data_IF_527902767499
#
_entry.id   IF_527902767499
#
_cell.length_a   1.000
_cell.length_b   1.000
_cell.length_c   1.000
_cell.angle_alpha   90.00
_cell.angle_beta   90.00
_cell.angle_gamma   90.00
#
_symmetry.space_group_name_H-M   'P 1'
#
loop_
_entity.id
_entity.type
_entity.pdbx_description
1 polymer ?
#
# COMPACT_ATOMS: atom_id res chain seq x y z
N UNK A 1 -12.38 23.65 -9.66
CA UNK A 1 -11.40 23.47 -9.06
C UNK A 1 -10.87 22.28 -8.90
N UNK A 2 -11.91 21.55 -7.57
CA UNK A 2 -11.94 20.33 -7.08
C UNK A 2 -11.42 18.84 -7.47
N UNK A 3 -12.38 19.04 -8.91
CA UNK A 3 -11.75 18.04 -10.31
C UNK A 3 -10.98 17.62 -10.75
N UNK A 4 -9.82 18.73 -10.93
CA UNK A 4 -9.25 18.69 -11.89
C UNK A 4 -7.81 17.85 -11.37
N UNK A 5 -7.56 17.97 -9.70
CA UNK A 5 -6.72 17.80 -9.12
C UNK A 5 -6.73 16.28 -8.89
N UNK A 6 -7.92 15.36 -8.68
CA UNK A 6 -8.31 14.61 -8.92
C UNK A 6 -8.00 13.81 -10.01
N UNK A 7 -8.29 13.64 -11.40
CA UNK A 7 -7.73 13.62 -12.46
C UNK A 7 -6.56 13.31 -12.33
N UNK A 8 -5.84 14.14 -12.29
CA UNK A 8 -4.10 14.11 -12.18
C UNK A 8 -3.64 13.69 -10.65
N UNK A 9 -3.87 12.94 -9.79
CA UNK A 9 -3.67 12.35 -9.10
C UNK A 9 -3.35 10.89 -9.80
N UNK A 10 -4.63 10.41 -10.00
CA UNK A 10 -4.84 9.01 -10.83
C UNK A 10 -4.22 8.93 -11.74
N UNK A 11 -3.43 9.86 -12.47
CA UNK A 11 -3.02 9.43 -14.14
C UNK A 11 -1.53 9.36 -13.65
N UNK A 12 -0.72 9.85 -12.63
CA UNK A 12 0.62 9.63 -11.79
C UNK A 12 0.61 8.32 -11.49
N UNK A 13 -0.16 7.89 -10.42
CA UNK A 13 -0.12 6.14 -10.06
C UNK A 13 -0.28 5.29 -11.14
N UNK A 14 -1.18 5.83 -12.32
CA UNK A 14 -1.40 5.46 -13.26
C UNK A 14 -0.35 4.79 -14.08
N UNK A 15 0.52 6.01 -14.15
CA UNK A 15 1.94 5.94 -14.71
C UNK A 15 3.03 4.94 -14.28
N UNK A 16 3.31 5.09 -12.95
CA UNK A 16 4.33 4.19 -12.49
C UNK A 16 3.77 2.74 -12.71
N UNK A 17 2.31 2.49 -11.90
CA UNK A 17 2.17 1.82 -12.57
C UNK A 17 2.18 0.46 -13.59
N UNK A 18 2.02 1.48 -14.42
CA UNK A 18 1.97 0.53 -16.08
C UNK A 18 3.43 0.82 -16.64
N UNK A 19 4.58 1.34 -15.79
CA UNK A 19 5.84 1.39 -16.06
C UNK A 19 6.36 -0.36 -15.44
N UNK A 20 5.88 -0.20 -14.49
CA UNK A 20 5.71 -1.87 -13.58
C UNK A 20 5.42 -3.16 -14.35
N UNK A 21 3.52 -2.97 -15.24
CA UNK A 21 3.11 -3.84 -15.64
C UNK A 21 3.71 -3.77 -17.45
N UNK A 22 4.28 -3.14 -17.70
CA UNK A 22 4.89 -3.04 -19.14
C UNK A 22 6.34 -4.01 -19.10
N UNK A 23 7.17 -3.79 -17.94
CA UNK A 23 7.97 -4.92 -17.77
C UNK A 23 7.36 -6.46 -17.94
N UNK A 24 6.70 -6.47 -16.89
CA UNK A 24 6.10 -7.91 -16.61
C UNK A 24 5.45 -8.33 -17.85
N UNK A 25 4.69 -7.40 -18.61
CA UNK A 25 4.29 -8.12 -19.42
C UNK A 25 5.55 -8.30 -20.75
N UNK A 26 6.13 -7.63 -20.98
CA UNK A 26 7.58 -8.07 -21.08
C UNK A 26 8.08 -9.31 -21.12
N UNK A 27 8.43 -9.65 -19.35
CA UNK A 27 8.73 -10.81 -19.06
C UNK A 27 7.93 -11.88 -19.54
N UNK A 28 6.74 -11.96 -19.62
CA UNK A 28 5.95 -13.11 -19.92
C UNK A 28 5.80 -13.71 -21.53
N UNK A 29 6.04 -12.09 -22.42
CA UNK A 29 6.79 -12.60 -23.66
C UNK A 29 8.04 -13.39 -24.02
N UNK A 30 8.82 -13.01 -23.22
CA UNK A 30 9.99 -13.57 -23.49
C UNK A 30 10.18 -15.19 -22.83
N UNK A 31 8.48 -15.02 -21.74
CA UNK A 31 8.94 -17.17 -21.63
C UNK A 31 8.05 -17.39 -22.44
N UNK A 32 7.44 -16.91 -23.71
CA UNK A 32 6.60 -17.55 -24.43
C UNK A 32 5.43 -17.60 -24.56
N UNK A 33 4.46 -16.44 -23.97
CA UNK A 33 3.43 -16.15 -23.75
C UNK A 33 2.96 -15.71 -24.67
N UNK A 34 1.49 -15.55 -25.27
CA UNK A 34 0.84 -14.93 -26.36
C UNK A 34 0.12 -14.11 -25.88
N UNK A 35 0.36 -12.58 -26.50
CA UNK A 35 -0.70 -11.77 -25.97
C UNK A 35 -1.54 -12.09 -27.37
N UNK A 36 -3.03 -12.04 -26.58
CA UNK A 36 -3.91 -11.66 -27.84
C UNK A 36 -4.76 -10.60 -28.08
N UNK A 37 -5.77 -10.66 -29.19
CA UNK A 37 -6.11 -9.53 -29.60
C UNK A 37 -7.62 -9.50 -28.94
N UNK A 38 -7.83 -9.91 -28.15
CA UNK A 38 -8.70 -10.29 -27.11
C UNK A 38 -8.50 -8.91 -25.53
N UNK A 39 -9.22 -7.91 -25.51
CA UNK A 39 -8.84 -7.19 -24.21
C UNK A 39 -9.91 -8.08 -22.80
N UNK A 40 -9.61 -7.52 -21.59
CA UNK A 40 -10.24 -7.77 -20.81
C UNK A 40 -11.13 -7.16 -20.09
N UNK A 41 -12.23 -7.51 -19.75
CA UNK A 41 -13.50 -6.78 -19.68
C UNK A 41 -13.73 -5.56 -18.50
N UNK A 42 -12.32 -5.69 -17.45
CA UNK A 42 -12.32 -5.20 -16.51
C UNK A 42 -11.68 -3.92 -16.49
N UNK A 43 -10.32 -4.11 -16.89
CA UNK A 43 -9.53 -2.91 -17.28
C UNK A 43 -9.03 -2.66 -18.48
N UNK A 44 -9.62 -3.62 -20.04
CA UNK A 44 -9.23 -3.30 -21.18
C UNK A 44 -7.64 -3.44 -21.09
N UNK A 45 -6.93 -4.41 -20.68
CA UNK A 45 -5.55 -4.13 -20.67
C UNK A 45 -5.75 -5.51 -22.00
N UNK A 46 -4.45 -6.08 -22.87
CA UNK A 46 -4.68 -7.16 -23.85
C UNK A 46 -4.32 -8.54 -22.95
N UNK A 47 -5.46 -9.49 -23.04
CA UNK A 47 -4.87 -10.42 -22.46
C UNK A 47 -3.90 -11.34 -22.76
N UNK A 48 -3.33 -12.40 -22.07
CA UNK A 48 -2.21 -13.65 -22.22
C UNK A 48 -2.65 -14.66 -22.42
N UNK A 49 -2.06 -15.73 -23.19
CA UNK A 49 -2.11 -16.89 -23.08
C UNK A 49 -0.81 -17.61 -23.09
N UNK A 50 -0.90 -18.22 -21.53
CA UNK A 50 0.62 -18.66 -21.80
C UNK A 50 0.32 -20.56 -21.18
N UNK A 51 0.72 -21.55 -21.40
CA UNK A 51 0.61 -22.56 -21.36
C UNK A 51 -0.89 -23.47 -21.42
N UNK A 52 -1.89 -22.65 -22.20
CA UNK A 52 -3.21 -23.03 -22.59
C UNK A 52 -3.85 -22.16 -21.68
N UNK A 53 -3.28 -21.35 -20.96
CA UNK A 53 -4.57 -20.66 -19.39
C UNK A 53 -4.44 -18.81 -19.93
N UNK A 54 -5.72 -18.40 -20.22
CA UNK A 54 -5.85 -17.38 -20.19
C UNK A 54 -5.95 -16.26 -19.24
N UNK A 55 -5.11 -14.78 -19.33
CA UNK A 55 -4.77 -14.29 -17.92
C UNK A 55 -4.75 -12.71 -18.34
N UNK A 56 -4.98 -11.68 -17.42
CA UNK A 56 -4.61 -10.31 -17.56
C UNK A 56 -3.58 -10.02 -16.12
N UNK A 57 -2.41 -9.25 -17.10
CA UNK A 57 -1.08 -9.16 -16.28
C UNK A 57 -1.67 -8.02 -15.47
N UNK A 58 -2.70 -7.21 -15.73
CA UNK A 58 -2.98 -5.93 -14.82
C UNK A 58 -4.16 -6.08 -13.57
N UNK A 59 -4.65 -7.24 -14.14
CA UNK A 59 -5.87 -7.80 -12.65
C UNK A 59 -5.28 -8.72 -12.02
N UNK A 60 -4.57 -9.64 -12.27
CA UNK A 60 -3.66 -10.63 -11.35
C UNK A 60 -2.51 -9.43 -10.60
N UNK A 61 -2.03 -8.49 -11.28
CA UNK A 61 -1.13 -7.58 -10.46
C UNK A 61 -1.99 -6.81 -9.22
N UNK A 62 -3.31 -6.46 -9.27
CA UNK A 62 -3.86 -6.06 -9.03
C UNK A 62 -4.30 -6.48 -7.45
N UNK A 63 -4.59 -7.67 -7.54
CA UNK A 63 -5.01 -8.93 -6.63
C UNK A 63 -3.79 -8.71 -6.37
N UNK A 64 -2.98 -9.13 -6.30
CA UNK A 64 -1.45 -9.29 -5.77
C UNK A 64 -1.43 -8.59 -4.87
N UNK A 65 -1.43 -7.03 -5.22
CA UNK A 65 -1.32 -5.83 -4.31
C UNK A 65 -1.98 -5.87 -2.95
N UNK A 66 -3.26 -5.83 -3.53
CA UNK A 66 -4.50 -6.22 -2.26
C UNK A 66 -4.54 -7.45 -1.29
N UNK A 67 -3.73 -8.19 -1.48
CA UNK A 67 -3.41 -9.70 -0.94
C UNK A 67 -2.24 -9.42 -0.22
N UNK A 68 -2.35 -9.22 1.01
CA UNK A 68 -0.65 -9.42 1.97
C UNK A 68 -0.61 -11.36 2.25
N UNK A 69 0.53 -11.00 2.03
CA UNK A 69 0.97 -12.86 2.07
C UNK A 69 0.71 -13.41 3.50
N UNK A 70 -0.44 -14.02 3.45
CA UNK A 70 -0.37 -14.86 4.41
C UNK A 70 0.18 -16.44 4.03
N UNK A 71 1.66 -16.73 3.58
CA UNK A 71 2.15 -17.55 3.52
C UNK A 71 2.64 -18.40 4.53
N UNK A 72 1.85 -19.68 4.77
CA UNK A 72 1.81 -20.67 5.59
C UNK A 72 1.61 -21.67 5.22
N UNK A 73 2.34 -22.85 4.80
CA UNK A 73 2.49 -24.51 5.06
C UNK A 73 3.05 -25.11 4.14
N UNK A 74 3.83 -26.38 4.83
CA UNK A 74 4.15 -26.49 5.35
C UNK A 74 5.40 -27.84 6.07
N UNK A 75 5.94 -28.27 7.61
CA UNK A 75 6.58 -29.34 6.97
C UNK A 75 7.25 -29.88 8.59
N UNK A 76 6.19 -30.76 9.12
CA UNK A 76 6.65 -31.64 10.44
C UNK A 76 8.59 -31.53 10.55
N UNK A 77 8.73 -31.62 12.40
CA UNK A 77 9.26 -32.23 12.78
C UNK A 77 8.73 -32.25 14.86
N UNK A 78 8.76 -33.11 15.11
CA UNK A 78 8.48 -33.66 16.58
C UNK A 78 10.23 -34.17 16.70
N UNK A 79 10.55 -34.45 17.83
CA UNK A 79 9.88 -34.56 19.18
C UNK A 79 10.36 -33.84 20.27
N UNK A 80 10.31 -34.08 21.50
CA UNK A 80 9.05 -34.60 22.42
C UNK A 80 9.62 -33.91 24.15
N UNK A 81 8.72 -34.13 24.72
CA UNK A 81 8.83 -34.29 26.12
C UNK A 81 8.61 -32.54 26.90
N UNK A 82 7.73 -31.77 27.63
CA UNK A 82 7.42 -32.15 28.97
C UNK A 82 6.18 -31.83 29.35
N UNK A 83 5.21 -31.97 29.85
CA UNK A 83 4.10 -31.00 30.49
C UNK A 83 4.18 -30.87 31.95
N UNK A 84 3.31 -30.16 33.03
CA UNK A 84 2.40 -29.34 32.32
C UNK A 84 3.03 -28.33 34.01
N UNK A 85 2.51 -27.34 33.54
CA UNK A 85 2.79 -25.82 34.77
C UNK A 85 1.73 -25.16 34.47
N UNK A 86 0.64 -25.01 35.62
CA UNK A 86 -0.26 -24.38 35.47
C UNK A 86 -0.43 -23.06 35.88
N UNK A 87 -0.60 -22.30 35.82
CA UNK A 87 -0.34 -20.62 35.59
C UNK A 87 -2.11 -20.31 35.44
N UNK A 88 -2.65 -19.40 36.75
CA UNK A 88 -3.82 -18.97 36.96
C UNK A 88 -4.48 -18.22 35.49
N UNK A 89 -5.52 -18.13 34.94
CA UNK A 89 -6.43 -17.30 34.19
C UNK A 89 -6.98 -16.29 35.30
N UNK A 90 -6.46 -15.15 34.80
CA UNK A 90 -7.02 -13.48 35.27
C UNK A 90 -7.45 -13.04 34.22
N UNK A 91 -8.84 -12.95 34.33
CA UNK A 91 -9.59 -11.92 33.68
C UNK A 91 -9.35 -10.89 33.90
N UNK A 92 -8.75 -10.10 32.49
CA UNK A 92 -8.57 -8.91 32.29
C UNK A 92 -9.80 -8.01 32.99
N UNK A 93 -10.18 -6.79 34.04
CA UNK A 93 -10.51 -5.84 34.12
C UNK A 93 -10.98 -4.34 33.39
N UNK A 94 -12.36 -3.90 32.94
CA UNK A 94 -12.77 -3.48 31.75
C UNK A 94 -11.81 -2.04 31.34
N UNK A 95 -10.23 -1.73 31.86
CA UNK A 95 -10.01 -0.41 32.13
C UNK A 95 -8.68 -0.45 31.15
N UNK A 96 -8.33 -1.63 30.39
CA UNK A 96 -7.39 -1.75 29.82
C UNK A 96 -6.93 -0.88 28.17
N UNK A 97 -8.83 -0.78 27.60
CA UNK A 97 -8.65 -0.68 26.28
C UNK A 97 -8.29 0.73 25.86
N UNK A 98 -8.62 1.68 26.86
CA UNK A 98 -8.78 2.96 26.63
C UNK A 98 -7.46 3.99 26.93
N UNK A 99 -6.40 3.15 27.75
CA UNK A 99 -4.94 3.37 28.01
C UNK A 99 -4.27 2.94 26.52
N UNK A 100 -4.64 2.11 26.28
CA UNK A 100 -3.53 1.26 24.77
C UNK A 100 -4.80 2.51 23.65
N UNK A 101 -5.74 2.37 23.42
CA UNK A 101 -6.02 3.74 22.32
C UNK A 101 -5.58 4.80 22.27
N UNK A 102 -5.87 5.73 23.40
CA UNK A 102 -4.51 6.96 23.52
C UNK A 102 -3.20 6.84 23.14
N UNK A 103 -2.86 6.19 23.80
CA UNK A 103 -1.36 5.59 23.49
C UNK A 103 -1.08 5.63 21.86
N UNK A 104 -1.95 4.59 21.23
CA UNK A 104 -1.81 4.72 19.76
C UNK A 104 -2.30 5.95 18.88
N UNK A 105 -3.64 6.35 18.97
CA UNK A 105 -3.54 7.77 19.27
C UNK A 105 -2.61 8.96 18.68
N UNK A 106 -1.94 8.77 19.87
CA UNK A 106 -0.64 9.87 20.14
C UNK A 106 0.08 9.53 19.04
N UNK A 107 0.49 8.41 19.03
CA UNK A 107 1.74 7.32 17.81
C UNK A 107 1.55 8.41 16.44
N UNK A 108 0.03 7.81 16.30
CA UNK A 108 -0.05 8.10 15.07
C UNK A 108 -0.41 10.25 14.43
N UNK A 109 -0.78 11.09 15.55
CA UNK A 109 -0.54 12.04 15.26
C UNK A 109 0.90 12.56 15.40
N UNK A 110 1.74 11.53 16.42
CA UNK A 110 3.46 12.06 15.98
C UNK A 110 4.24 11.78 14.39
N UNK A 111 3.64 10.30 14.06
CA UNK A 111 3.82 10.23 12.81
C UNK A 111 3.06 10.79 11.69
N UNK A 112 1.91 11.97 11.60
CA UNK A 112 1.52 12.43 10.73
C UNK A 112 2.15 13.94 10.83
N UNK A 113 2.42 14.39 11.74
CA UNK A 113 3.32 15.41 12.03
C UNK A 113 4.97 15.47 11.69
N UNK A 114 4.71 14.02 11.95
CA UNK A 114 6.97 13.70 11.30
C UNK A 114 6.81 13.85 9.66
N UNK A 115 5.61 13.19 9.06
CA UNK A 115 5.60 13.20 7.95
C UNK A 115 5.05 14.54 7.05
N UNK A 116 4.56 15.52 7.38
CA UNK A 116 4.16 16.74 7.45
C UNK A 116 5.48 17.97 7.51
N UNK A 117 6.64 17.35 8.62
CA UNK A 117 7.72 17.78 8.84
C UNK A 117 8.72 17.87 7.34
N UNK A 118 8.74 16.18 7.37
CA UNK A 118 9.58 15.62 5.54
C UNK A 118 9.25 16.33 4.53
N UNK A 119 7.67 16.69 4.21
CA UNK A 119 7.00 16.85 2.99
C UNK A 119 7.65 18.70 2.89
N UNK A 120 7.54 19.62 4.21
CA UNK A 120 8.10 21.03 4.01
C UNK A 120 9.98 20.68 3.59
N UNK A 121 10.52 19.91 4.50
CA UNK A 121 12.19 19.91 3.95
C UNK A 121 11.76 19.66 2.32
N UNK A 122 11.06 18.69 1.77
CA UNK A 122 11.36 18.54 0.22
C UNK A 122 10.62 19.84 -0.52
N UNK A 123 9.92 20.03 -0.05
CA UNK A 123 9.88 21.60 -0.85
C UNK A 123 10.85 22.53 -0.74
N UNK A 124 11.22 23.37 0.29
CA UNK A 124 12.73 23.88 0.41
C UNK A 124 13.77 23.39 -0.34
N UNK A 125 13.95 22.28 -0.20
CA UNK A 125 14.95 21.42 -1.22
C UNK A 125 14.60 21.44 -2.82
N UNK A 126 13.56 21.37 -3.04
CA UNK A 126 13.20 21.22 -4.83
C UNK A 126 13.39 22.77 -5.20
N UNK A 127 12.92 24.04 -4.42
CA UNK A 127 13.34 25.19 -4.70
C UNK A 127 15.07 25.73 -5.46
N UNK A 128 15.94 24.56 -4.93
CA UNK A 128 17.07 25.01 -5.16
C UNK A 128 17.66 23.93 -6.16
N UNK A 129 17.04 23.01 -6.32
CA UNK A 129 17.32 21.39 -7.40
C UNK A 129 17.67 21.59 -8.55
N UNK A 130 18.57 21.51 -9.13
CA UNK A 130 18.91 21.88 -10.67
C UNK A 130 18.84 20.91 -11.59
N UNK A 131 18.13 19.72 -10.85
CA UNK A 131 18.23 18.44 -11.48
C UNK A 131 16.62 17.94 -11.45
N UNK A 132 15.90 18.31 -12.78
CA UNK A 132 14.97 18.63 -12.84
C UNK A 132 14.01 16.54 -12.73
N UNK A 133 15.02 15.50 -12.94
CA UNK A 133 14.49 14.22 -12.38
C UNK A 133 14.25 14.16 -10.60
N UNK A 134 15.38 14.76 -10.31
CA UNK A 134 15.25 15.04 -8.47
C UNK A 134 13.88 15.78 -8.17
N UNK A 135 13.86 16.72 -8.83
CA UNK A 135 12.62 17.82 -8.43
C UNK A 135 11.05 16.74 -8.66
N UNK A 136 10.94 15.94 -9.74
CA UNK A 136 10.16 14.85 -10.03
C UNK A 136 9.91 14.02 -8.74
N UNK A 137 11.00 13.51 -8.50
CA UNK A 137 11.04 12.79 -7.17
C UNK A 137 10.51 13.39 -5.84
N UNK A 138 10.75 14.82 -5.69
CA UNK A 138 10.31 15.68 -4.66
C UNK A 138 8.75 15.05 -4.75
N UNK A 139 8.57 15.55 -5.62
CA UNK A 139 6.99 15.82 -5.90
C UNK A 139 6.38 14.74 -5.41
N UNK A 140 6.49 13.81 -6.26
CA UNK A 140 6.19 12.28 -5.88
C UNK A 140 5.75 11.87 -4.53
N UNK A 141 6.84 12.07 -3.95
CA UNK A 141 7.23 11.45 -2.16
C UNK A 141 6.21 13.11 -1.42
N UNK A 142 6.25 13.96 -1.70
CA UNK A 142 5.14 14.87 -1.42
C UNK A 142 3.69 14.38 -1.18
N UNK A 143 3.12 14.05 -2.99
CA UNK A 143 2.17 13.49 -2.53
C UNK A 143 1.58 12.28 -2.22
N UNK A 144 2.74 11.07 -1.57
CA UNK A 144 2.36 9.93 -1.23
C UNK A 144 2.01 10.45 0.32
N UNK A 145 3.06 10.88 0.81
CA UNK A 145 3.20 11.66 2.18
C UNK A 145 1.77 12.41 2.37
N UNK A 146 1.33 13.05 1.49
CA UNK A 146 -0.15 13.80 1.65
C UNK A 146 -1.54 12.52 1.63
N UNK A 147 -1.50 11.34 0.97
CA UNK A 147 -1.90 10.42 0.95
C UNK A 147 -2.25 9.85 2.12
N UNK A 148 -0.88 9.15 2.65
CA UNK A 148 -0.57 8.86 3.98
C UNK A 148 -1.53 9.43 5.11
N UNK A 149 -1.19 10.42 4.96
CA UNK A 149 -1.68 12.08 6.41
C UNK A 149 -3.29 11.64 5.57
N UNK A 150 -3.54 11.79 4.86
CA UNK A 150 -5.09 11.35 4.79
C UNK A 150 -5.79 10.11 5.43
N UNK A 151 -4.90 8.89 4.97
CA UNK A 151 -5.20 7.62 5.40
C UNK A 151 -5.14 7.41 6.90
N UNK A 152 -4.35 8.30 7.72
CA UNK A 152 -4.00 8.37 8.85
C UNK A 152 -5.37 9.01 9.69
N UNK A 153 -5.39 9.94 9.34
CA UNK A 153 -6.97 10.59 9.81
C UNK A 153 -8.45 10.20 9.74
N UNK A 154 -8.53 9.36 8.30
CA UNK A 154 -9.56 8.55 8.71
C UNK A 154 -9.86 7.46 9.88
N UNK A 155 -8.63 6.93 10.27
CA UNK A 155 -8.52 6.05 10.85
C UNK A 155 -8.67 6.83 12.28
N UNK A 156 -8.76 8.09 12.94
CA UNK A 156 -8.93 9.08 13.73
C UNK A 156 -10.86 8.84 14.18
N UNK A 157 -11.09 8.15 14.87
CA UNK A 157 -12.26 8.57 15.66
C UNK A 157 -12.73 9.93 15.45
N UNK A 158 -13.59 10.63 14.75
CA UNK A 158 -13.86 11.91 15.33
C UNK A 158 -14.83 12.30 16.31
N UNK A 159 -13.74 12.80 17.28
CA UNK A 159 -14.09 13.21 18.45
C UNK A 159 -15.34 14.69 18.02
N UNK A 160 -16.32 14.05 18.18
CA UNK A 160 -17.67 14.98 18.13
C UNK A 160 -17.05 16.43 19.42
N UNK A 161 -16.94 17.50 19.16
CA UNK A 161 -16.32 18.71 19.98
C UNK A 161 -17.92 19.16 20.19
N UNK A 162 -18.00 18.67 21.64
CA UNK A 162 -19.54 18.94 22.05
C UNK A 162 -19.64 21.02 22.06
N UNK A 163 -20.79 21.42 21.50
CA UNK A 163 -20.89 22.81 21.88
C UNK A 163 -21.30 23.09 23.03
#
# INVERSE_FOLDING_TARGET
MKEYLSSSLIAYTDLVFMAEIDEIMAEYLLKGAKMLAKTCPACHAPLFEYKGERFCVVCDQAAVSAAEPTSGLPVDTLPEQNEPGEVPVQTPPPSRVDAVQELQRGTLSSLADSISDAMVKLCDRMGNEPDPARCLLYMQAIREGALSIAALREKEPHHHRKA
#
